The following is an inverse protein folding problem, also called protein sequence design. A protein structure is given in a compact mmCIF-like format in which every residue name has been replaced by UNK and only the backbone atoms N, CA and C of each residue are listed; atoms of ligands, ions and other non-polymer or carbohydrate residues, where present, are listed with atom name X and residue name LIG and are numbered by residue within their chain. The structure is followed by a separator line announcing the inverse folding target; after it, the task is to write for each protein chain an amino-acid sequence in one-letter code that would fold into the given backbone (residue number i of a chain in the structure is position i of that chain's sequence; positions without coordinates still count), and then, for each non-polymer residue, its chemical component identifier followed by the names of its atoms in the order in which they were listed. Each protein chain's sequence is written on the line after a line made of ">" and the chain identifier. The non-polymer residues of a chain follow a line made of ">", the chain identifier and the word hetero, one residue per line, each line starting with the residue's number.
data_IF_093714324736
#
_entry.id   IF_093714324736
#
_cell.length_a   1.000
_cell.length_b   1.000
_cell.length_c   1.000
_cell.angle_alpha   90.00
_cell.angle_beta   90.00
_cell.angle_gamma   90.00
#
_symmetry.space_group_name_H-M   'P 1'
#
loop_
_entity.id
_entity.type
_entity.pdbx_description
1 polymer ?
#
# COMPACT_ATOMS: atom_id res chain seq x y z
N UNK A 1 23.34 -1.96 6.33
CA UNK A 1 22.38 -2.89 6.93
C UNK A 1 21.07 -1.65 6.85
N UNK A 2 21.07 -0.98 6.60
CA UNK A 2 19.71 0.26 6.80
C UNK A 2 19.11 0.41 5.42
N UNK A 3 19.82 0.57 4.69
CA UNK A 3 19.62 0.70 3.20
C UNK A 3 19.34 -0.12 2.47
N UNK A 4 19.26 -1.67 2.67
CA UNK A 4 19.03 -2.79 2.09
C UNK A 4 17.54 -3.02 2.55
N UNK A 5 17.41 -2.47 3.85
CA UNK A 5 16.01 -2.87 4.35
C UNK A 5 14.39 -1.88 4.14
N UNK A 6 15.30 -0.38 3.36
CA UNK A 6 14.53 0.64 2.78
C UNK A 6 14.10 -0.10 1.20
N UNK A 7 15.27 -0.67 0.46
CA UNK A 7 14.72 -0.95 -0.81
C UNK A 7 13.73 -2.35 -0.72
N UNK A 8 14.02 -3.40 0.13
CA UNK A 8 12.83 -4.33 0.28
C UNK A 8 11.62 -4.21 0.94
N UNK A 9 11.42 -3.07 1.40
CA UNK A 9 9.97 -1.96 2.09
C UNK A 9 9.69 -1.55 0.53
N UNK A 10 10.31 -0.95 0.33
CA UNK A 10 10.05 -0.18 -1.61
C UNK A 10 9.35 -1.70 -2.29
N UNK A 11 10.36 -2.68 -2.45
CA UNK A 11 9.73 -3.65 -3.14
C UNK A 11 8.78 -4.18 -2.88
N UNK A 12 8.30 -3.90 -1.44
CA UNK A 12 7.18 -5.05 -1.36
C UNK A 12 5.68 -4.21 -1.56
N UNK A 13 6.09 -2.52 -1.29
CA UNK A 13 4.86 -1.62 -1.66
C UNK A 13 4.68 -1.43 -2.78
N UNK A 14 5.61 -1.82 -4.05
CA UNK A 14 5.74 -1.66 -5.31
C UNK A 14 4.64 -3.50 -6.00
N UNK A 15 4.78 -4.21 -4.87
CA UNK A 15 4.24 -5.32 -5.50
C UNK A 15 2.74 -5.24 -4.72
N UNK A 16 2.47 -4.74 -3.53
CA UNK A 16 1.03 -4.58 -3.10
C UNK A 16 0.24 -3.82 -3.84
N UNK A 17 0.86 -2.85 -4.51
CA UNK A 17 -0.02 -1.34 -5.33
C UNK A 17 -0.30 -2.32 -6.97
N UNK A 18 1.19 -3.01 -7.48
CA UNK A 18 0.55 -3.83 -8.44
C UNK A 18 -1.06 -5.00 -8.26
N UNK A 19 -0.51 -5.26 -7.45
CA UNK A 19 -0.89 -6.61 -7.23
C UNK A 19 -2.52 -6.28 -7.19
N UNK A 20 -2.98 -5.25 -6.51
CA UNK A 20 -4.29 -4.68 -5.77
C UNK A 20 -4.59 -4.02 -7.07
N UNK A 21 -3.70 -3.64 -8.32
CA UNK A 21 -4.63 -2.78 -9.34
C UNK A 21 -4.92 -3.68 -10.37
N UNK A 22 -3.65 -5.01 -10.72
CA UNK A 22 -4.38 -5.41 -11.45
C UNK A 22 -5.26 -6.88 -10.52
N UNK A 23 -5.21 -6.90 -9.86
CA UNK A 23 -6.50 -8.07 -9.21
C UNK A 23 -7.52 -6.89 -9.61
N UNK A 24 -8.48 -5.75 -8.83
CA UNK A 24 -9.24 -4.52 -9.34
C UNK A 24 -9.31 -4.25 -10.66
N UNK A 25 -8.42 -4.39 -11.50
CA UNK A 25 -8.74 -4.29 -13.02
C UNK A 25 -9.29 -5.54 -13.57
N UNK A 26 -8.84 -6.72 -13.12
CA UNK A 26 -9.24 -7.78 -13.65
C UNK A 26 -10.60 -8.81 -13.13
N UNK A 27 -11.07 -8.86 -12.00
CA UNK A 27 -11.87 -9.14 -11.21
C UNK A 27 -12.87 -7.97 -11.34
N UNK A 28 -12.68 -6.90 -11.12
CA UNK A 28 -14.20 -5.58 -10.92
C UNK A 28 -13.94 -4.84 -12.80
N UNK A 29 -13.16 -4.84 -13.76
CA UNK A 29 -12.99 -4.23 -14.51
C UNK A 29 -13.21 -2.85 -14.26
N UNK A 30 -12.44 -2.65 -13.47
CA UNK A 30 -12.18 -1.06 -13.22
C UNK A 30 -11.52 -0.48 -14.30
N UNK A 31 -10.94 0.65 -14.55
CA UNK A 31 -10.01 1.05 -15.28
C UNK A 31 -8.55 1.25 -14.31
N UNK A 32 -7.38 1.39 -15.60
CA UNK A 32 -6.49 1.12 -14.66
C UNK A 32 -5.74 2.57 -13.23
N UNK A 33 -6.17 3.74 -13.70
CA UNK A 33 -6.17 4.42 -12.79
C UNK A 33 -7.26 4.90 -11.71
N UNK A 34 -8.63 4.40 -11.60
CA UNK A 34 -9.93 3.64 -10.90
C UNK A 34 -9.15 2.24 -9.85
N UNK A 35 -8.06 1.37 -10.20
CA UNK A 35 -7.77 0.05 -10.14
C UNK A 35 -6.80 0.73 -9.50
N UNK A 36 -5.61 1.19 -9.40
CA UNK A 36 -4.58 1.99 -8.46
C UNK A 36 -5.21 3.03 -7.59
N UNK A 37 -6.08 3.57 -7.85
CA UNK A 37 -6.82 4.97 -6.62
C UNK A 37 -7.39 3.63 -5.58
N UNK A 38 -8.13 3.05 -6.25
CA UNK A 38 -8.79 1.83 -5.37
C UNK A 38 -8.06 0.49 -4.37
N UNK A 39 -6.12 0.58 -4.70
CA UNK A 39 -5.37 0.00 -3.87
C UNK A 39 -5.05 0.64 -2.96
N UNK A 40 -4.35 1.82 -3.62
CA UNK A 40 -4.35 3.43 -2.69
C UNK A 40 -4.93 3.36 -1.54
N UNK A 41 -6.37 3.95 -1.80
CA UNK A 41 -7.47 4.22 -0.45
C UNK A 41 -7.40 2.72 -0.02
N UNK A 42 -7.58 1.98 -0.42
CA UNK A 42 -7.24 0.31 0.69
C UNK A 42 -6.49 -0.02 1.34
N UNK A 43 -4.92 0.36 1.08
CA UNK A 43 -3.81 0.08 1.34
C UNK A 43 -3.37 0.89 2.67
N UNK A 44 -3.66 2.27 2.18
CA UNK A 44 -3.22 3.29 3.37
C UNK A 44 -4.08 3.44 4.38
N UNK A 45 -5.15 2.94 4.39
CA UNK A 45 -5.92 2.91 5.17
C UNK A 45 -7.06 4.44 5.62
N UNK A 46 -6.71 5.40 4.18
CA UNK A 46 -7.70 5.93 4.39
C UNK A 46 -9.14 6.01 4.11
N UNK A 47 -9.47 4.63 3.31
CA UNK A 47 -10.66 3.96 3.40
C UNK A 47 -11.85 4.85 3.02
N UNK A 48 -11.41 5.71 1.62
CA UNK A 48 -13.18 6.85 1.65
C UNK A 48 -14.51 5.95 1.22
N UNK A 49 -14.16 5.33 0.01
CA UNK A 49 -15.87 4.32 -0.26
C UNK A 49 -15.02 3.77 -1.81
N UNK A 50 -15.50 2.41 -2.10
CA UNK A 50 -15.33 1.89 -3.08
C UNK A 50 -15.73 3.02 -4.30
N UNK A 51 -14.62 2.25 -5.33
CA UNK A 51 -14.86 3.66 -6.42
C UNK A 51 -16.25 3.02 -7.33
N UNK A 52 -16.14 1.59 -7.21
CA UNK A 52 -17.57 1.55 -7.93
C UNK A 52 -17.97 0.47 -6.89
N UNK A 53 -19.46 -0.45 -7.16
CA UNK A 53 -19.70 -1.13 -5.98
C UNK A 53 -18.55 -2.80 -6.34
N UNK A 54 -18.24 -3.02 -4.94
CA UNK A 54 -17.73 -4.60 -5.27
C UNK A 54 -18.45 -5.73 -5.46
N UNK A 55 -18.35 -6.45 -6.43
CA UNK A 55 -18.33 -7.56 -6.23
C UNK A 55 -18.00 -8.67 -5.21
N UNK A 56 -18.81 -10.13 -5.08
CA UNK A 56 -18.60 -10.69 -3.84
C UNK A 56 -17.41 -11.19 -4.29
N UNK A 57 -16.69 -11.21 -4.91
CA UNK A 57 -14.99 -12.33 -5.74
C UNK A 57 -13.88 -11.06 -5.34
N UNK A 58 -14.31 -9.26 -5.70
CA UNK A 58 -14.08 -7.97 -5.09
C UNK A 58 -13.87 -8.22 -3.78
N UNK A 59 -14.35 -8.16 -3.22
CA UNK A 59 -14.41 -8.16 -1.75
C UNK A 59 -13.59 -9.22 -0.71
N UNK A 60 -13.66 -10.18 -1.34
CA UNK A 60 -12.65 -11.88 -0.81
C UNK A 60 -11.27 -10.87 -1.11
N UNK A 61 -11.23 -10.62 -2.72
CA UNK A 61 -9.82 -10.22 -2.68
C UNK A 61 -9.61 -8.80 -2.20
N UNK A 62 -10.27 -7.90 -1.76
CA UNK A 62 -9.71 -6.79 -0.74
C UNK A 62 -10.04 -7.22 0.51
N UNK A 63 -10.28 -8.26 1.16
CA UNK A 63 -9.88 -8.36 2.07
C UNK A 63 -8.59 -9.12 2.16
N UNK A 64 -7.89 -10.04 1.42
CA UNK A 64 -6.69 -10.28 1.22
C UNK A 64 -5.26 -9.38 0.90
N UNK A 65 -5.86 -8.32 0.41
CA UNK A 65 -5.20 -7.62 -0.23
C UNK A 65 -4.90 -6.29 1.31
N UNK A 66 -6.18 -6.16 2.14
CA UNK A 66 -6.15 -5.57 3.39
C UNK A 66 -4.82 -5.96 4.24
N UNK A 67 -5.17 -7.26 4.37
CA UNK A 67 -4.72 -8.52 5.52
C UNK A 67 -2.89 -8.56 4.95
N UNK A 68 -2.86 -8.43 3.63
CA UNK A 68 -1.28 -8.52 3.12
C UNK A 68 -0.27 -7.05 3.39
N UNK A 69 -1.43 -6.25 2.82
CA UNK A 69 -1.09 -4.91 2.17
C UNK A 69 -0.48 -3.77 3.17
N UNK A 70 -1.42 -3.70 4.51
CA UNK A 70 -1.74 -2.76 5.25
C UNK A 70 -0.40 -2.70 6.17
N UNK A 71 -0.02 -4.10 6.86
CA UNK A 71 1.07 -4.16 7.52
C UNK A 71 2.49 -4.00 7.16
N UNK A 72 2.28 -3.88 5.84
CA UNK A 72 4.00 -3.23 4.97
C UNK A 72 3.83 -2.07 4.90
N UNK A 73 2.90 -1.49 4.47
CA UNK A 73 2.55 0.39 4.32
C UNK A 73 2.64 0.96 6.13
N UNK A 74 2.33 -0.08 6.98
CA UNK A 74 2.39 0.74 8.29
C UNK A 74 3.77 0.67 8.93
N UNK A 75 4.57 -0.95 8.38
CA UNK A 75 6.21 -0.92 8.84
C UNK A 75 6.95 0.41 8.03
N UNK A 76 6.65 0.98 6.80
CA UNK A 76 6.88 1.63 6.18
C UNK A 76 6.87 3.19 6.60
N UNK A 77 6.29 3.30 7.04
CA UNK A 77 5.42 4.88 7.89
C UNK A 77 6.51 4.75 9.19
N UNK A 78 6.57 3.66 9.91
CA UNK A 78 7.49 3.47 10.67
C UNK A 78 9.22 4.09 10.71
N UNK A 79 9.54 2.78 9.21
CA UNK A 79 10.77 3.24 9.28
C UNK A 79 11.27 4.50 8.77
N UNK A 80 10.19 4.95 7.93
CA UNK A 80 10.51 6.63 7.25
C UNK A 80 10.72 7.69 8.66
N UNK A 81 9.57 7.37 9.52
CA UNK A 81 9.71 8.50 11.03
C UNK A 81 10.94 7.97 11.95
N UNK A 82 11.58 6.39 12.11
CA UNK A 82 12.64 6.43 12.34
C UNK A 82 14.30 7.83 11.82
N UNK A 83 14.03 7.56 10.24
CA UNK A 83 14.70 8.44 9.48
C UNK A 83 14.72 9.25 9.66
N UNK A 84 13.58 10.34 9.82
CA UNK A 84 13.47 11.75 9.76
C UNK A 84 13.56 11.85 11.44
N UNK A 85 13.56 11.62 12.28
CA UNK A 85 13.98 11.44 13.89
C UNK A 85 15.48 11.44 13.86
N UNK A 86 16.05 10.42 13.52
CA UNK A 86 17.53 10.68 13.15
C UNK A 86 18.39 11.61 12.19
N UNK A 87 17.72 12.00 11.48
CA UNK A 87 18.32 12.75 10.59
C UNK A 87 17.91 14.25 11.36
N UNK A 88 17.30 14.36 11.61
CA UNK A 88 17.00 15.85 12.32
C UNK A 88 17.80 15.75 13.89
N UNK A 89 18.13 14.90 14.68
CA UNK A 89 19.09 14.91 15.84
C UNK A 89 20.17 15.23 15.14
N UNK A 90 20.76 14.82 14.09
CA UNK A 90 21.91 14.72 13.73
C UNK A 90 22.39 16.04 13.01
N UNK A 91 21.45 17.07 12.58
CA UNK A 91 21.80 18.14 12.31
C UNK A 91 21.40 19.35 13.51
N UNK A 92 21.09 18.91 14.92
CA UNK A 92 21.56 19.47 15.57
C UNK A 92 22.47 19.69 16.54
N UNK A 93 23.11 18.76 15.77
CA UNK A 93 24.79 18.51 16.35
C UNK A 93 25.66 19.09 15.91
#
# INVERSE_FOLDING_TARGET
>A
MISSRFGFVALLLIIVLVTGTVGYYNIEGYSALDSLYMTVITVSTVGFQEVYPLSAEGKIFTMVLILGGVGIVVFAVGMFSEWLVNNATRMNQ
#
